data_IF_993607178239
#
_entry.id   IF_993607178239
#
_cell.length_a   1.000
_cell.length_b   1.000
_cell.length_c   1.000
_cell.angle_alpha   90.00
_cell.angle_beta   90.00
_cell.angle_gamma   90.00
#
_symmetry.space_group_name_H-M   'P 1'
#
loop_
_entity.id
_entity.type
_entity.pdbx_description
1 polymer ?
#
# COMPACT_ATOMS: atom_id res chain seq x y z
N UNK A 1 12.48 2.78 18.89
CA UNK A 1 11.13 3.23 18.14
C UNK A 1 11.28 1.57 16.95
N UNK A 2 9.98 1.37 17.17
CA UNK A 2 9.97 -0.06 16.45
C UNK A 2 9.64 0.29 14.77
N UNK A 3 10.43 -0.15 14.41
CA UNK A 3 9.91 -0.23 12.39
C UNK A 3 9.10 -1.26 12.03
N UNK A 4 7.93 -1.23 11.35
CA UNK A 4 7.17 -1.41 10.76
C UNK A 4 8.04 -2.40 9.60
N UNK A 5 8.13 -3.71 9.64
CA UNK A 5 8.38 -4.58 8.76
C UNK A 5 7.85 -5.86 7.66
N UNK A 6 6.14 -5.57 8.18
CA UNK A 6 4.84 -5.99 7.53
C UNK A 6 4.51 -5.65 5.95
N UNK A 7 3.52 -6.07 5.37
CA UNK A 7 3.37 -5.49 4.10
C UNK A 7 2.96 -4.69 3.89
N UNK A 8 3.89 -3.31 3.51
CA UNK A 8 3.14 -1.93 3.41
C UNK A 8 2.08 -1.90 2.44
N UNK A 9 1.59 -2.60 1.60
CA UNK A 9 0.46 -2.56 0.57
C UNK A 9 -0.90 -2.92 1.30
N UNK A 10 -0.60 -3.72 2.31
CA UNK A 10 -1.55 -3.76 3.88
C UNK A 10 -1.91 -2.14 4.31
N UNK A 11 -1.22 -1.41 4.77
CA UNK A 11 -1.11 -0.42 4.94
C UNK A 11 -2.30 0.17 4.46
N UNK A 12 -1.64 0.74 2.97
CA UNK A 12 -2.20 1.20 1.89
C UNK A 12 -3.77 1.10 1.47
N UNK A 13 -3.92 0.17 1.60
CA UNK A 13 -5.00 -0.62 1.13
C UNK A 13 -5.99 -0.19 2.25
N UNK A 14 -5.90 -0.54 3.74
CA UNK A 14 -6.38 0.11 4.84
C UNK A 14 -6.64 1.17 5.20
N UNK A 15 -6.01 2.48 4.70
CA UNK A 15 -6.13 3.52 4.87
C UNK A 15 -6.78 4.53 3.46
N UNK A 16 -6.94 3.46 2.34
CA UNK A 16 -7.83 3.82 1.47
C UNK A 16 -7.08 4.86 -0.11
N UNK A 17 -5.94 5.29 0.85
CA UNK A 17 -4.92 6.11 -0.33
C UNK A 17 -3.64 5.58 -0.52
N UNK A 18 -2.95 6.23 -1.39
CA UNK A 18 -1.59 5.69 -1.91
C UNK A 18 -0.61 6.28 -1.31
N UNK A 19 0.07 5.48 -0.08
CA UNK A 19 1.10 6.58 0.78
C UNK A 19 2.23 6.09 0.51
N UNK A 20 2.00 5.86 -0.84
CA UNK A 20 3.95 5.81 -1.43
C UNK A 20 5.05 4.84 -0.81
N UNK A 21 5.18 3.97 0.32
CA UNK A 21 5.64 3.05 1.03
C UNK A 21 6.70 2.60 0.22
N UNK A 22 6.10 2.51 -0.73
CA UNK A 22 6.70 0.89 -2.06
C UNK A 22 7.72 2.24 -3.29
N UNK A 23 7.99 3.32 -3.02
CA UNK A 23 8.32 3.88 -4.33
C UNK A 23 7.77 4.18 -5.32
N UNK A 24 8.60 3.43 -6.45
CA UNK A 24 8.46 3.12 -8.16
C UNK A 24 6.85 2.53 -8.27
N UNK A 25 7.18 1.19 -7.11
CA UNK A 25 5.80 -0.27 -7.53
C UNK A 25 4.80 1.07 -7.41
N UNK A 26 4.56 2.45 -6.04
CA UNK A 26 3.52 2.94 -6.39
C UNK A 26 3.14 3.56 -7.41
N UNK A 27 4.00 4.11 -8.26
CA UNK A 27 3.27 5.13 -9.56
C UNK A 27 3.06 4.30 -10.32
N UNK A 28 3.98 3.29 -10.60
CA UNK A 28 2.77 1.92 -12.00
C UNK A 28 1.37 1.26 -11.53
N UNK A 29 0.92 0.91 -12.53
CA UNK A 29 -0.53 0.27 -12.01
C UNK A 29 -0.30 -1.33 -11.48
N UNK A 30 0.99 -1.23 -10.96
CA UNK A 30 1.06 -2.81 -10.28
C UNK A 30 0.61 -2.07 -8.87
N UNK A 31 0.02 -1.18 -8.29
CA UNK A 31 0.07 -0.50 -6.91
C UNK A 31 -1.31 -1.39 -6.25
N UNK A 32 -1.41 -2.18 -5.56
CA UNK A 32 -2.56 -2.57 -4.58
C UNK A 32 -3.11 -1.77 -4.50
N UNK A 33 -3.23 -0.77 -4.26
CA UNK A 33 -4.74 0.48 -3.93
C UNK A 33 -5.05 0.77 -5.24
N UNK A 34 -4.28 1.27 -6.44
CA UNK A 34 -4.78 1.39 -7.67
C UNK A 34 -5.79 -0.20 -7.84
N UNK A 35 -5.69 -0.98 -8.23
CA UNK A 35 -5.89 -2.36 -8.72
C UNK A 35 -7.04 -2.92 -7.90
N UNK A 36 -7.10 -2.87 -6.01
CA UNK A 36 -8.02 -3.41 -5.23
C UNK A 36 -7.48 -2.20 -4.20
N UNK A 37 -8.49 -1.21 -4.71
CA UNK A 37 -9.03 -0.54 -3.12
C UNK A 37 -10.12 -0.79 -2.29
N UNK A 38 -9.90 -2.27 -1.88
CA UNK A 38 -10.64 -2.76 -1.08
C UNK A 38 -10.29 -3.14 0.24
N UNK A 39 -10.62 -3.26 1.70
CA UNK A 39 -10.14 -3.31 2.87
C UNK A 39 -9.83 -4.61 2.96
N UNK A 40 -8.32 -5.19 3.32
CA UNK A 40 -7.55 -6.28 3.34
C UNK A 40 -8.00 -7.00 4.52
N UNK A 41 -9.13 -8.20 4.06
CA UNK A 41 -8.95 -9.38 5.09
C UNK A 41 -9.24 -10.44 3.95
#
# INVERSE_FOLDING_TARGET
>A
MARYIGPNCRICRREGDALFLKGTRCFTEKCAVKKRNQLPG
#
